data_IF_516209315870
#
_entry.id   IF_516209315870
#
_cell.length_a   1.000
_cell.length_b   1.000
_cell.length_c   1.000
_cell.angle_alpha   90.00
_cell.angle_beta   90.00
_cell.angle_gamma   90.00
#
_symmetry.space_group_name_H-M   'P 1'
#
loop_
_entity.id
_entity.type
_entity.pdbx_description
1 polymer ?
#
# COMPACT_ATOMS: atom_id res chain seq x y z
N UNK A 1 -55.57 -42.12 13.86
CA UNK A 1 -56.35 -40.83 14.83
C UNK A 1 -56.26 -39.76 13.73
N UNK A 2 -56.85 -39.15 13.33
CA UNK A 2 -57.48 -38.11 13.43
C UNK A 2 -56.98 -36.70 13.03
N UNK A 3 -57.20 -35.96 12.57
CA UNK A 3 -57.58 -35.32 11.30
C UNK A 3 -56.84 -34.21 11.11
N UNK A 4 -56.20 -33.60 9.47
CA UNK A 4 -57.71 -32.95 8.91
C UNK A 4 -57.70 -31.49 9.52
N UNK A 5 -57.08 -30.18 8.28
CA UNK A 5 -57.64 -29.33 7.72
C UNK A 5 -56.88 -28.31 7.35
N UNK A 6 -56.10 -28.34 5.77
CA UNK A 6 -57.25 -27.42 4.96
C UNK A 6 -56.75 -26.15 5.21
N UNK A 7 -56.27 -25.52 4.64
CA UNK A 7 -56.38 -24.73 3.18
C UNK A 7 -56.05 -23.67 2.88
N UNK A 8 -55.36 -22.86 2.14
CA UNK A 8 -55.55 -22.89 0.26
C UNK A 8 -54.94 -22.32 -0.52
N UNK A 9 -53.67 -22.90 -1.52
CA UNK A 9 -53.51 -21.85 -2.54
C UNK A 9 -54.72 -21.58 -3.46
N UNK A 10 -54.66 -20.43 -4.19
CA UNK A 10 -55.92 -20.35 -4.86
C UNK A 10 -54.23 -18.96 -5.57
N UNK A 11 -54.25 -19.47 -7.29
CA UNK A 11 -54.44 -18.65 -8.35
C UNK A 11 -54.76 -17.70 -8.56
N UNK A 12 -54.26 -16.24 -8.96
CA UNK A 12 -54.81 -15.27 -9.42
C UNK A 12 -53.77 -15.65 -10.90
N UNK A 13 -54.66 -15.03 -12.03
CA UNK A 13 -54.17 -14.68 -13.35
C UNK A 13 -53.64 -13.58 -13.29
N UNK A 14 -52.31 -13.90 -14.29
CA UNK A 14 -51.76 -12.65 -15.49
C UNK A 14 -52.88 -12.25 -15.96
N UNK A 15 -53.10 -11.10 -15.78
CA UNK A 15 -53.95 -10.11 -16.50
C UNK A 15 -53.05 -8.81 -17.43
N UNK A 16 -52.44 -8.74 -18.41
CA UNK A 16 -52.01 -8.02 -19.15
C UNK A 16 -52.88 -7.01 -19.19
N UNK A 17 -53.35 -5.63 -18.85
CA UNK A 17 -53.23 -4.55 -19.48
C UNK A 17 -52.27 -3.42 -20.37
N UNK A 18 -52.43 -3.83 -21.94
CA UNK A 18 -51.85 -2.45 -22.57
C UNK A 18 -52.09 -1.67 -22.51
N UNK A 19 -51.08 -0.20 -22.52
CA UNK A 19 -51.14 0.54 -21.75
C UNK A 19 -52.09 1.94 -22.96
N UNK A 20 -52.74 3.25 -22.16
CA UNK A 20 -52.63 3.99 -23.06
C UNK A 20 -53.20 5.42 -22.17
N UNK A 21 -52.74 6.84 -22.24
CA UNK A 21 -53.27 7.51 -21.61
C UNK A 21 -51.67 8.14 -20.92
N UNK A 22 -50.50 8.92 -21.36
CA UNK A 22 -50.20 10.36 -20.87
C UNK A 22 -51.29 11.04 -20.85
N UNK A 23 -50.99 10.75 -19.14
CA UNK A 23 -51.39 12.58 -18.74
C UNK A 23 -50.60 14.00 -19.73
N UNK A 24 -51.20 14.20 -20.44
CA UNK A 24 -50.99 15.58 -21.06
C UNK A 24 -51.34 16.44 -20.17
N UNK A 25 -49.73 17.15 -19.35
CA UNK A 25 -50.04 18.45 -18.54
C UNK A 25 -50.25 19.49 -19.50
N UNK A 26 -51.77 20.27 -19.25
CA UNK A 26 -51.98 21.08 -20.45
C UNK A 26 -50.40 21.98 -20.00
N UNK A 27 -50.01 22.06 -21.38
CA UNK A 27 -48.80 23.07 -21.55
C UNK A 27 -49.66 24.94 -20.77
N UNK A 28 -48.87 25.25 -20.19
CA UNK A 28 -49.29 26.43 -19.43
C UNK A 28 -48.20 27.47 -20.47
N UNK A 29 -49.09 27.82 -21.09
CA UNK A 29 -48.36 28.58 -22.64
C UNK A 29 -48.32 30.37 -21.86
N UNK A 30 -48.74 30.21 -21.13
CA UNK A 30 -48.55 31.70 -20.60
C UNK A 30 -48.56 31.61 -18.83
N UNK A 31 -47.57 32.17 -18.72
CA UNK A 31 -47.54 32.80 -16.35
C UNK A 31 -48.59 33.46 -16.20
N UNK A 32 -49.03 33.24 -14.91
CA UNK A 32 -50.40 34.35 -14.44
C UNK A 32 -49.57 36.02 -14.36
N UNK A 33 -50.33 37.02 -14.74
CA UNK A 33 -49.77 38.51 -14.60
C UNK A 33 -49.00 38.45 -13.41
N UNK A 34 -47.77 39.08 -13.76
CA UNK A 34 -47.03 38.95 -12.29
C UNK A 34 -46.26 38.20 -12.08
N UNK A 35 -46.12 36.59 -12.70
CA UNK A 35 -45.19 35.88 -12.50
C UNK A 35 -44.36 35.77 -13.98
N UNK A 36 -42.78 35.43 -14.39
CA UNK A 36 -42.23 35.46 -15.03
C UNK A 36 -41.76 33.87 -15.89
N UNK A 37 -41.25 33.53 -16.86
CA UNK A 37 -40.82 31.86 -17.46
C UNK A 37 -39.47 31.91 -16.92
N UNK A 38 -39.44 30.64 -15.92
CA UNK A 38 -38.00 30.21 -15.66
C UNK A 38 -37.87 28.62 -16.37
N UNK A 39 -36.44 28.79 -16.29
CA UNK A 39 -35.85 27.28 -17.00
C UNK A 39 -35.30 26.45 -15.87
N UNK A 40 -35.56 25.41 -15.66
CA UNK A 40 -35.15 24.60 -14.32
C UNK A 40 -34.03 24.15 -15.01
N UNK A 41 -33.11 23.03 -14.23
CA UNK A 41 -31.79 22.97 -14.37
C UNK A 41 -32.61 21.06 -15.10
N UNK A 42 -33.50 20.87 -15.16
CA UNK A 42 -33.63 19.45 -15.32
C UNK A 42 -34.09 19.74 -16.82
N UNK A 43 -34.56 20.90 -16.99
CA UNK A 43 -34.78 20.99 -18.54
C UNK A 43 -36.39 21.42 -18.48
N UNK A 44 -36.93 21.45 -17.30
CA UNK A 44 -38.22 21.68 -17.52
C UNK A 44 -38.61 23.24 -17.15
N UNK A 45 -40.27 23.41 -17.13
CA UNK A 45 -39.87 25.10 -16.85
C UNK A 45 -41.37 25.35 -15.84
N UNK A 46 -41.32 26.19 -15.26
CA UNK A 46 -41.78 26.78 -13.97
C UNK A 46 -42.03 28.32 -14.28
N UNK A 47 -43.42 28.79 -13.68
CA UNK A 47 -43.75 30.03 -13.75
C UNK A 47 -43.02 30.92 -11.97
N UNK A 48 -41.97 31.66 -12.32
CA UNK A 48 -41.72 32.29 -10.93
C UNK A 48 -41.91 33.46 -10.82
N UNK A 49 -41.99 34.02 -9.29
CA UNK A 49 -42.32 35.61 -9.01
C UNK A 49 -41.71 36.68 -10.23
N UNK A 50 -42.24 37.65 -10.68
CA UNK A 50 -41.81 38.30 -11.14
C UNK A 50 -41.33 40.22 -10.40
N UNK A 51 -42.43 39.79 -9.35
CA UNK A 51 -42.48 41.38 -8.85
C UNK A 51 -43.30 41.01 -7.25
N UNK A 52 -42.78 41.25 -6.46
CA UNK A 52 -43.34 41.58 -5.14
C UNK A 52 -44.85 41.93 -5.02
N UNK A 53 -45.66 42.12 -6.21
CA UNK A 53 -47.22 42.17 -5.92
C UNK A 53 -48.07 40.88 -6.06
N UNK A 54 -47.15 40.23 -6.79
CA UNK A 54 -47.81 38.55 -6.78
C UNK A 54 -47.26 37.46 -5.72
N UNK A 55 -46.52 38.45 -4.65
CA UNK A 55 -46.44 37.21 -3.59
C UNK A 55 -47.46 37.40 -2.34
N UNK A 56 -47.43 36.84 -1.66
CA UNK A 56 -48.50 36.78 -0.33
C UNK A 56 -47.94 37.87 0.47
N UNK A 57 -48.89 38.38 1.01
CA UNK A 57 -48.52 39.23 2.62
C UNK A 57 -47.08 38.86 3.24
N UNK A 58 -46.11 39.58 3.60
CA UNK A 58 -45.13 39.32 4.10
C UNK A 58 -43.87 38.60 3.13
N UNK A 59 -44.47 38.27 2.33
CA UNK A 59 -43.33 37.98 0.85
C UNK A 59 -42.96 38.73 0.12
N UNK A 60 -41.77 38.88 -0.25
CA UNK A 60 -40.93 39.40 -1.31
C UNK A 60 -40.64 38.58 -2.64
N UNK A 61 -40.23 38.91 -3.55
CA UNK A 61 -39.68 37.98 -5.08
C UNK A 61 -38.34 38.04 -4.92
N UNK A 62 -37.62 37.21 -4.61
CA UNK A 62 -36.17 36.63 -4.83
C UNK A 62 -36.18 35.93 -4.91
N UNK A 63 -34.74 36.14 -6.88
CA UNK A 63 -34.40 34.91 -7.60
C UNK A 63 -35.84 33.93 -8.44
N UNK A 64 -37.17 34.83 -8.01
CA UNK A 64 -37.87 33.89 -8.96
C UNK A 64 -38.89 33.57 -7.75
N UNK A 65 -38.57 33.23 -6.11
CA UNK A 65 -39.40 32.39 -5.70
C UNK A 65 -39.85 33.50 -4.38
N UNK A 66 -41.00 33.33 -3.95
CA UNK A 66 -41.61 33.87 -2.75
C UNK A 66 -40.75 34.04 -1.71
N UNK A 67 -40.03 34.75 -1.00
CA UNK A 67 -39.26 34.67 -0.40
C UNK A 67 -40.02 35.34 1.49
N UNK A 68 -40.26 34.87 2.38
CA UNK A 68 -40.84 35.78 3.10
C UNK A 68 -39.54 36.53 3.15
N UNK A 69 -40.43 38.15 4.31
CA UNK A 69 -39.25 39.34 4.45
C UNK A 69 -39.91 40.14 5.40
N UNK A 70 -40.65 39.44 6.25
CA UNK A 70 -41.04 40.57 7.67
C UNK A 70 -41.58 38.92 8.39
N UNK A 71 -41.69 39.32 10.06
CA UNK A 71 -42.14 38.02 10.80
C UNK A 71 -43.59 37.83 10.02
N UNK A 72 -44.72 38.82 9.58
CA UNK A 72 -45.77 38.39 9.45
C UNK A 72 -46.44 37.31 8.05
N UNK A 73 -45.27 36.97 7.68
CA UNK A 73 -45.33 35.83 6.98
C UNK A 73 -44.86 34.28 7.61
N UNK A 74 -44.12 34.60 8.73
CA UNK A 74 -43.90 32.95 9.73
C UNK A 74 -45.08 32.41 10.49
N UNK A 75 -45.30 31.38 10.69
CA UNK A 75 -45.95 30.55 11.29
C UNK A 75 -45.99 30.80 12.46
N UNK A 76 -47.06 31.13 13.83
CA UNK A 76 -46.68 31.41 14.98
C UNK A 76 -45.77 30.57 15.60
N UNK A 77 -45.01 31.39 16.67
CA UNK A 77 -43.54 30.96 17.28
C UNK A 77 -42.47 30.74 16.61
N UNK A 78 -42.69 31.21 15.15
CA UNK A 78 -41.26 31.67 14.05
C UNK A 78 -41.32 33.18 13.67
N UNK A 79 -40.24 33.20 13.38
CA UNK A 79 -39.40 34.53 13.10
C UNK A 79 -38.56 34.20 11.83
N UNK A 80 -38.27 35.49 11.57
CA UNK A 80 -37.54 35.45 10.63
C UNK A 80 -36.15 35.71 11.01
N UNK A 81 -35.33 34.55 10.12
CA UNK A 81 -33.67 34.60 10.36
C UNK A 81 -32.81 35.97 10.24
N UNK A 82 -32.18 36.58 11.39
CA UNK A 82 -31.45 37.62 11.28
C UNK A 82 -30.05 37.81 10.69
N UNK A 83 -29.82 36.60 10.31
CA UNK A 83 -28.56 35.91 9.46
C UNK A 83 -29.09 36.00 8.26
N UNK A 84 -29.94 35.18 7.99
CA UNK A 84 -30.14 34.46 6.45
C UNK A 84 -31.53 34.33 6.16
N UNK A 85 -31.82 36.09 5.68
CA UNK A 85 -33.33 36.52 5.70
C UNK A 85 -33.90 36.15 4.27
N UNK A 86 -35.30 35.25 4.37
CA UNK A 86 -35.92 34.84 4.01
C UNK A 86 -36.78 33.50 3.98
N UNK A 87 -35.84 32.93 5.40
CA UNK A 87 -36.02 31.87 6.16
C UNK A 87 -36.97 32.26 7.41
N UNK A 88 -38.18 31.26 7.56
CA UNK A 88 -38.54 31.21 9.03
C UNK A 88 -37.72 29.97 10.02
N UNK A 89 -37.62 30.76 11.18
CA UNK A 89 -36.73 29.64 12.35
C UNK A 89 -37.11 30.11 13.46
N UNK A 90 -37.51 29.35 14.50
CA UNK A 90 -38.38 29.08 15.41
C UNK A 90 -37.89 30.23 16.65
N UNK A 91 -38.86 30.37 16.91
CA UNK A 91 -38.31 32.09 18.15
C UNK A 91 -39.46 31.53 19.48
N UNK A 92 -39.24 30.39 19.91
CA UNK A 92 -39.95 30.63 20.87
C UNK A 92 -40.28 29.12 21.65
N UNK A 93 -40.90 29.05 22.74
CA UNK A 93 -40.82 27.62 23.28
C UNK A 93 -42.22 26.24 22.63
N UNK A 94 -42.64 27.16 21.95
CA UNK A 94 -44.05 26.86 21.42
C UNK A 94 -43.34 25.92 20.06
N UNK A 95 -42.31 26.19 19.81
CA UNK A 95 -42.04 25.82 18.31
C UNK A 95 -40.94 24.68 18.26
N UNK A 96 -40.40 24.26 19.11
CA UNK A 96 -39.65 23.13 19.47
C UNK A 96 -40.38 21.48 19.52
N UNK A 97 -39.88 21.23 18.95
CA UNK A 97 -40.53 19.48 19.34
C UNK A 97 -39.93 18.75 20.72
N UNK A 98 -40.91 17.92 20.96
CA UNK A 98 -40.84 17.00 22.11
C UNK A 98 -39.26 16.71 22.65
N UNK A 99 -38.81 16.91 23.38
CA UNK A 99 -37.28 16.51 23.88
C UNK A 99 -36.92 17.97 23.88
N UNK A 100 -36.93 19.09 22.81
CA UNK A 100 -36.02 20.25 22.80
C UNK A 100 -36.56 21.12 24.17
N UNK A 101 -36.20 21.93 24.15
CA UNK A 101 -36.16 23.09 24.99
C UNK A 101 -35.41 24.83 24.05
N UNK A 102 -36.60 25.51 24.02
CA UNK A 102 -36.32 26.62 23.66
C UNK A 102 -35.15 27.62 24.50
N UNK A 103 -34.13 27.78 24.07
CA UNK A 103 -32.61 28.77 24.58
C UNK A 103 -32.56 30.17 23.64
N UNK A 104 -33.15 31.22 24.65
CA UNK A 104 -33.21 32.52 23.42
C UNK A 104 -31.77 33.06 23.66
N UNK A 105 -30.47 32.42 24.36
CA UNK A 105 -29.02 32.78 24.59
C UNK A 105 -28.12 32.57 23.10
N UNK A 106 -28.93 31.61 22.75
CA UNK A 106 -27.90 30.42 21.53
C UNK A 106 -28.50 31.27 20.11
N UNK A 107 -27.44 32.48 20.06
CA UNK A 107 -27.73 33.43 18.73
C UNK A 107 -28.37 34.11 18.72
N UNK A 108 -28.39 35.43 17.30
CA UNK A 108 -29.42 35.87 17.79
C UNK A 108 -30.78 35.72 17.50
N UNK A 109 -31.29 34.60 17.21
CA UNK A 109 -32.56 34.55 17.36
C UNK A 109 -33.05 33.21 18.19
N UNK A 110 -32.20 33.00 19.70
CA UNK A 110 -32.25 31.32 20.02
C UNK A 110 -32.42 30.39 19.48
N UNK A 111 -32.62 29.13 19.74
CA UNK A 111 -32.18 27.74 19.39
C UNK A 111 -33.21 26.86 20.23
N UNK A 112 -33.82 26.30 19.55
CA UNK A 112 -34.32 24.77 20.22
C UNK A 112 -32.88 23.90 20.32
N UNK A 113 -32.96 23.58 21.85
CA UNK A 113 -31.91 22.88 22.46
C UNK A 113 -32.19 21.09 22.95
N UNK A 114 -31.60 20.26 22.35
CA UNK A 114 -32.08 18.72 23.31
C UNK A 114 -31.81 18.80 24.90
N UNK A 115 -32.78 18.87 24.93
CA UNK A 115 -32.77 18.77 26.68
C UNK A 115 -32.96 17.30 27.34
N UNK A 116 -33.07 16.14 26.51
CA UNK A 116 -33.17 14.89 26.91
C UNK A 116 -32.48 13.51 26.17
N UNK A 117 -32.39 12.53 26.77
CA UNK A 117 -32.00 11.20 26.28
C UNK A 117 -32.58 11.33 24.67
N UNK A 118 -34.23 11.95 24.64
CA UNK A 118 -35.11 11.24 23.08
C UNK A 118 -34.57 12.21 22.27
N UNK A 119 -33.76 12.80 22.33
CA UNK A 119 -33.85 14.14 21.35
C UNK A 119 -32.42 13.76 21.03
N UNK A 120 -31.48 12.98 21.45
CA UNK A 120 -30.22 12.71 21.11
C UNK A 120 -29.79 11.84 19.09
N UNK A 121 -29.86 12.48 18.34
CA UNK A 121 -29.40 11.17 16.64
C UNK A 121 -29.08 9.99 17.66
N UNK A 122 -28.85 8.91 16.41
CA UNK A 122 -27.98 7.76 16.73
C UNK A 122 -26.48 8.22 17.00
N UNK A 123 -26.25 7.05 17.87
CA UNK A 123 -24.60 7.54 17.87
C UNK A 123 -24.08 8.58 19.03
N UNK A 124 -25.65 9.60 19.44
CA UNK A 124 -25.00 10.51 20.90
C UNK A 124 -25.73 10.02 21.86
N UNK A 125 -25.03 10.44 22.72
CA UNK A 125 -25.54 9.92 24.49
C UNK A 125 -25.70 11.67 25.10
N UNK A 126 -27.35 11.59 25.60
CA UNK A 126 -27.66 12.77 26.14
C UNK A 126 -26.21 12.85 27.73
N UNK A 127 -25.43 13.96 28.03
CA UNK A 127 -24.48 14.40 29.17
C UNK A 127 -25.81 15.05 29.99
N UNK A 128 -26.01 15.07 31.28
CA UNK A 128 -26.89 15.41 32.00
C UNK A 128 -26.51 16.70 32.82
N UNK A 129 -24.33 16.73 33.00
CA UNK A 129 -23.91 17.35 33.64
C UNK A 129 -24.37 18.71 32.28
N UNK A 130 -23.52 18.90 31.27
CA UNK A 130 -23.35 19.61 30.32
C UNK A 130 -24.93 20.18 29.24
N UNK A 131 -26.13 19.04 29.75
CA UNK A 131 -27.03 19.18 28.95
C UNK A 131 -26.82 18.91 27.55
N UNK A 132 -26.37 18.23 26.89
CA UNK A 132 -26.06 18.12 25.70
C UNK A 132 -26.14 16.77 24.98
N UNK A 133 -26.19 16.73 23.94
CA UNK A 133 -25.25 15.09 23.04
C UNK A 133 -24.47 15.26 22.67
N UNK A 134 -23.38 14.35 23.46
CA UNK A 134 -22.20 14.20 22.92
C UNK A 134 -22.41 12.99 22.31
N UNK A 135 -21.00 12.87 21.03
CA UNK A 135 -20.94 11.46 20.24
C UNK A 135 -20.47 10.52 21.51
N UNK A 136 -20.83 9.35 21.22
CA UNK A 136 -20.11 8.20 21.35
C UNK A 136 -20.34 7.12 21.05
N UNK A 137 -19.93 7.09 19.67
CA UNK A 137 -19.85 6.22 18.48
C UNK A 137 -19.57 6.54 17.01
N UNK A 138 -19.52 5.92 16.39
CA UNK A 138 -18.87 6.06 14.77
C UNK A 138 -19.81 7.07 14.05
N UNK A 139 -20.84 7.01 14.11
CA UNK A 139 -21.81 7.64 12.78
C UNK A 139 -21.67 8.97 13.55
N UNK A 140 -21.31 9.57 14.75
CA UNK A 140 -21.75 11.01 15.11
C UNK A 140 -19.95 11.81 14.61
N UNK A 141 -19.10 10.79 14.07
CA UNK A 141 -17.68 11.33 13.58
C UNK A 141 -17.56 12.39 12.18
N UNK A 142 -16.73 13.56 12.79
CA UNK A 142 -16.38 13.91 11.16
C UNK A 142 -15.62 12.76 10.19
N UNK A 143 -16.17 13.86 9.04
CA UNK A 143 -15.18 12.69 7.90
C UNK A 143 -13.72 12.46 8.35
N UNK A 144 -13.30 11.48 7.86
CA UNK A 144 -11.84 10.54 8.05
C UNK A 144 -11.62 10.96 9.69
N UNK A 145 -12.52 10.82 10.81
CA UNK A 145 -12.67 10.53 11.89
C UNK A 145 -13.29 9.16 12.26
N UNK A 146 -12.76 7.95 13.32
CA UNK A 146 -13.47 7.46 13.99
C UNK A 146 -13.61 7.40 15.35
N UNK A 147 -14.33 6.98 15.93
CA UNK A 147 -14.68 7.03 17.64
C UNK A 147 -13.52 5.64 18.05
N UNK A 148 -12.81 6.77 18.78
CA UNK A 148 -12.16 6.05 20.04
C UNK A 148 -12.54 5.63 21.28
N UNK A 149 -12.58 4.66 21.95
CA UNK A 149 -13.22 4.25 22.34
C UNK A 149 -12.72 4.32 24.15
N UNK A 150 -11.32 4.43 23.71
CA UNK A 150 -9.92 4.48 25.18
C UNK A 150 -10.28 6.51 25.66
N UNK A 151 -10.12 6.69 24.42
CA UNK A 151 -10.10 8.60 24.89
C UNK A 151 -11.53 8.91 25.03
N UNK A 152 -12.82 7.82 24.67
CA UNK A 152 -13.88 8.25 24.37
C UNK A 152 -14.36 9.85 23.37
N UNK A 153 -14.13 10.15 22.48
CA UNK A 153 -13.70 10.97 21.58
C UNK A 153 -13.52 10.25 20.01
N UNK A 154 -13.96 11.38 18.94
CA UNK A 154 -13.38 10.84 17.58
C UNK A 154 -12.03 11.15 17.18
N UNK A 155 -11.14 10.08 16.55
CA UNK A 155 -9.38 9.90 16.47
C UNK A 155 -9.32 10.31 14.95
N UNK A 156 -8.74 11.07 14.43
CA UNK A 156 -8.38 11.31 13.34
C UNK A 156 -7.73 9.78 12.39
N UNK A 157 -7.98 9.62 11.47
CA UNK A 157 -8.12 8.48 10.38
C UNK A 157 -7.66 8.93 9.06
N UNK A 158 -7.45 10.28 8.54
CA UNK A 158 -7.35 10.81 7.32
C UNK A 158 -6.22 11.77 7.55
N UNK A 159 -6.52 12.29 6.18
CA UNK A 159 -5.36 14.30 5.93
C UNK A 159 -6.62 14.91 6.40
N UNK A 160 -7.39 14.51 6.24
CA UNK A 160 -8.49 15.65 5.98
C UNK A 160 -9.23 16.13 7.33
N UNK A 161 -8.81 15.69 8.61
CA UNK A 161 -9.36 15.73 10.01
C UNK A 161 -7.97 16.25 10.39
N UNK A 162 -6.79 15.85 9.96
CA UNK A 162 -5.44 16.71 10.47
C UNK A 162 -5.49 18.90 10.43
N UNK A 163 -4.74 18.93 11.52
CA UNK A 163 -4.89 20.56 11.43
C UNK A 163 -3.84 21.21 10.16
N UNK A 164 -4.25 22.32 9.74
CA UNK A 164 -3.54 22.99 8.72
C UNK A 164 -1.83 22.35 8.94
N UNK A 165 -1.05 22.18 7.73
CA UNK A 165 -0.05 21.46 7.40
C UNK A 165 0.20 20.31 8.49
N UNK A 166 -0.42 19.76 9.08
CA UNK A 166 -0.44 18.23 9.53
C UNK A 166 -0.65 17.19 8.28
N UNK A 167 -0.50 16.54 8.71
CA UNK A 167 -0.88 15.00 7.85
C UNK A 167 -0.59 13.79 8.68
N UNK A 168 -1.57 12.66 8.10
CA UNK A 168 -1.86 11.64 9.01
C UNK A 168 -0.47 10.54 8.84
N UNK A 169 -0.37 10.11 10.19
CA UNK A 169 0.88 8.79 10.17
C UNK A 169 0.20 7.60 10.67
N UNK A 170 0.15 6.65 9.72
CA UNK A 170 -0.30 5.65 10.41
C UNK A 170 0.41 4.40 11.32
N UNK A 171 1.54 5.18 11.28
CA UNK A 171 3.23 4.16 11.90
C UNK A 171 2.70 4.85 13.54
N UNK A 172 2.41 6.55 13.78
CA UNK A 172 2.06 7.15 15.24
C UNK A 172 1.01 7.24 15.58
N UNK A 173 -0.09 6.59 14.14
CA UNK A 173 -1.49 6.89 14.61
C UNK A 173 -1.95 8.32 15.12
N UNK A 174 -1.33 9.45 14.50
CA UNK A 174 -1.76 10.78 14.80
C UNK A 174 -1.27 11.74 13.40
N UNK A 175 -1.61 12.79 13.66
CA UNK A 175 -1.44 13.92 12.99
C UNK A 175 0.05 14.69 13.10
N UNK A 176 1.00 14.33 12.31
CA UNK A 176 2.39 14.98 11.98
C UNK A 176 2.69 15.83 11.07
N UNK A 177 3.51 16.92 11.95
CA UNK A 177 3.34 17.88 10.87
C UNK A 177 4.21 17.48 9.79
N UNK A 178 3.72 18.65 8.64
CA UNK A 178 4.09 17.74 6.87
C UNK A 178 4.66 19.33 6.46
N UNK A 179 4.77 20.45 6.97
CA UNK A 179 4.72 21.85 6.35
C UNK A 179 6.15 22.73 7.70
N UNK A 180 6.74 23.70 6.84
CA UNK A 180 7.37 24.60 8.10
C UNK A 180 6.52 25.37 8.98
N UNK A 181 5.21 25.88 8.67
CA UNK A 181 4.63 26.46 9.45
C UNK A 181 4.07 25.37 10.89
N UNK A 182 4.15 24.48 10.97
CA UNK A 182 3.75 23.41 12.29
C UNK A 182 5.12 23.14 12.75
N UNK A 183 6.42 23.73 12.15
CA UNK A 183 7.31 23.14 12.65
C UNK A 183 7.53 23.55 14.19
N UNK A 184 8.67 23.21 14.89
CA UNK A 184 8.92 24.21 16.05
C UNK A 184 9.60 24.93 15.89
N UNK A 185 10.44 26.39 16.93
CA UNK A 185 10.95 27.17 16.73
C UNK A 185 12.37 26.66 16.36
N UNK A 186 12.66 27.04 15.30
CA UNK A 186 14.62 26.63 15.23
C UNK A 186 14.08 25.03 14.00
N UNK A 187 13.30 24.58 13.71
CA UNK A 187 12.89 23.17 12.57
C UNK A 187 12.06 24.17 11.65
N UNK A 188 12.28 23.19 10.42
CA UNK A 188 12.41 23.23 9.08
C UNK A 188 12.02 21.85 8.37
N UNK A 189 10.89 21.98 7.86
CA UNK A 189 10.40 20.39 7.66
C UNK A 189 10.99 19.97 6.27
N UNK A 190 11.91 18.85 6.90
CA UNK A 190 12.19 18.19 5.45
C UNK A 190 11.43 17.03 4.67
N UNK A 191 10.92 16.75 3.40
CA UNK A 191 10.15 16.25 3.18
C UNK A 191 11.09 14.69 2.81
N UNK A 192 12.20 14.58 3.02
CA UNK A 192 13.34 13.64 2.17
C UNK A 192 13.23 12.83 3.98
N UNK A 193 12.71 13.01 4.86
CA UNK A 193 12.33 12.46 6.09
C UNK A 193 11.49 12.58 6.40
N UNK A 194 10.69 13.07 5.92
CA UNK A 194 9.21 13.79 6.30
C UNK A 194 8.84 13.78 8.14
N UNK A 195 10.00 14.70 8.08
CA UNK A 195 9.68 15.84 9.42
C UNK A 195 10.05 16.86 9.65
N UNK A 196 10.01 17.41 10.82
CA UNK A 196 10.72 18.55 11.41
C UNK A 196 12.58 18.64 11.52
N UNK A 197 13.08 19.28 10.88
CA UNK A 197 14.35 18.90 11.11
C UNK A 197 14.55 20.60 11.56
N UNK A 198 15.95 19.98 13.05
CA UNK A 198 16.48 21.54 13.57
C UNK A 198 17.76 21.94 12.71
N UNK A 199 17.08 23.55 12.44
CA UNK A 199 18.16 24.22 11.94
C UNK A 199 18.41 25.05 12.77
N UNK A 200 19.84 25.48 12.90
CA UNK A 200 20.50 25.91 14.03
C UNK A 200 21.67 25.31 14.99
N UNK A 201 22.04 26.43 15.65
CA UNK A 201 23.48 26.66 16.99
C UNK A 201 22.56 25.85 17.80
N UNK A 202 21.82 25.08 17.88
CA UNK A 202 20.98 23.97 19.12
C UNK A 202 20.67 23.17 18.63
N UNK A 203 21.18 22.74 17.65
CA UNK A 203 20.75 21.25 16.97
C UNK A 203 21.34 20.25 17.51
N UNK A 204 22.54 20.34 17.99
CA UNK A 204 23.72 19.50 18.71
C UNK A 204 23.66 19.23 20.19
N UNK A 205 23.19 18.13 20.61
CA UNK A 205 23.71 17.78 22.16
C UNK A 205 24.78 18.35 22.44
N UNK A 206 24.25 18.72 24.47
CA UNK A 206 25.20 19.54 24.26
C UNK A 206 26.95 18.69 24.93
N UNK A 207 28.14 19.41 24.73
CA UNK A 207 29.16 18.89 23.98
C UNK A 207 29.58 18.30 22.16
N UNK A 208 28.31 18.36 21.58
CA UNK A 208 28.29 18.24 20.42
C UNK A 208 28.34 19.25 19.02
N UNK A 209 29.02 19.43 18.04
CA UNK A 209 29.19 21.07 17.74
C UNK A 209 28.80 20.49 16.26
N UNK A 210 27.66 21.35 15.13
CA UNK A 210 27.43 21.03 14.18
C UNK A 210 28.82 21.52 12.65
N UNK A 211 28.89 20.53 12.37
CA UNK A 211 29.83 20.57 11.27
C UNK A 211 29.29 21.00 9.75
N UNK A 212 30.34 21.67 8.68
CA UNK A 212 29.31 21.90 7.41
C UNK A 212 28.53 21.26 6.83
N UNK A 213 29.03 19.80 6.99
CA UNK A 213 27.70 18.50 6.69
C UNK A 213 26.11 18.41 7.16
N UNK A 214 26.22 19.66 7.99
CA UNK A 214 24.94 19.55 9.05
C UNK A 214 25.17 18.35 10.19
N UNK A 215 25.88 17.80 10.42
CA UNK A 215 26.09 16.59 11.10
C UNK A 215 26.72 16.84 12.34
N UNK A 216 26.09 16.62 13.86
CA UNK A 216 26.88 16.95 15.00
C UNK A 216 27.87 15.90 14.96
N UNK A 217 29.16 16.81 15.66
CA UNK A 217 30.54 16.21 16.05
C UNK A 217 31.15 16.30 17.56
N UNK A 218 31.57 15.23 17.68
CA UNK A 218 32.37 15.34 19.37
C UNK A 218 33.01 16.15 19.32
N UNK A 219 33.18 17.17 20.38
CA UNK A 219 34.39 18.47 20.72
C UNK A 219 35.32 17.76 21.76
N UNK A 220 34.78 17.20 22.41
CA UNK A 220 35.95 16.50 23.76
C UNK A 220 35.12 14.88 24.11
N UNK A 221 35.95 14.04 25.27
CA UNK A 221 35.46 13.02 25.35
C UNK A 221 34.35 13.56 26.38
N UNK A 222 34.08 14.42 26.95
CA UNK A 222 33.03 14.72 27.76
C UNK A 222 31.53 15.13 26.82
N UNK A 223 31.70 14.85 25.67
CA UNK A 223 30.96 14.53 25.01
C UNK A 223 30.18 13.56 24.24
N UNK A 224 31.16 12.86 24.74
CA UNK A 224 30.09 11.04 24.32
C UNK A 224 29.65 9.95 25.72
N UNK A 225 28.75 9.33 25.24
CA UNK A 225 28.33 8.74 26.62
C UNK A 225 29.22 7.61 26.95
N UNK A 226 28.72 6.75 28.21
CA UNK A 226 29.42 5.82 28.49
C UNK A 226 31.25 5.55 28.22
N UNK A 227 31.76 6.76 28.90
CA UNK A 227 33.23 6.82 28.46
C UNK A 227 33.82 6.81 27.10
N UNK A 228 33.13 6.71 25.93
CA UNK A 228 33.71 6.91 25.12
C UNK A 228 34.69 7.83 24.60
N UNK A 229 35.62 7.76 23.30
CA UNK A 229 36.75 8.77 23.54
C UNK A 229 36.22 9.36 21.95
N UNK A 230 36.45 10.76 22.12
CA UNK A 230 36.27 11.53 21.26
C UNK A 230 37.46 11.84 20.25
N UNK A 231 37.36 11.07 19.15
CA UNK A 231 37.79 11.12 17.92
C UNK A 231 37.70 11.96 17.09
N UNK A 232 38.59 12.91 17.10
CA UNK A 232 38.27 14.68 17.03
C UNK A 232 38.59 14.98 15.11
N UNK A 233 39.07 13.95 14.66
CA UNK A 233 39.43 13.79 13.27
C UNK A 233 38.38 13.71 12.55
N UNK A 234 37.65 12.35 13.13
CA UNK A 234 36.44 12.07 12.69
C UNK A 234 35.11 12.65 13.11
N UNK A 235 35.18 13.59 14.10
CA UNK A 235 34.19 14.30 15.15
C UNK A 235 32.64 12.93 16.00
N UNK A 236 33.84 11.80 15.65
CA UNK A 236 32.72 10.48 16.18
C UNK A 236 33.31 10.07 17.91
N UNK A 237 32.76 9.49 18.48
CA UNK A 237 32.54 9.05 19.96
C UNK A 237 32.88 7.01 19.12
N UNK A 238 34.13 7.03 19.81
CA UNK A 238 34.87 5.68 19.65
C UNK A 238 35.06 5.28 21.08
N UNK A 239 35.28 3.73 21.14
CA UNK A 239 35.21 2.66 21.70
C UNK A 239 36.80 2.44 22.01
N UNK A 240 37.78 1.87 23.33
CA UNK A 240 39.26 1.60 22.99
C UNK A 240 38.85 0.01 23.18
N UNK A 241 38.27 -0.12 24.16
CA UNK A 241 37.95 -1.02 24.64
C UNK A 241 36.61 -1.90 25.41
N UNK A 242 36.54 -2.97 25.29
CA UNK A 242 35.44 -3.21 25.91
C UNK A 242 34.19 -2.70 26.80
N UNK A 243 35.66 -2.39 27.77
CA UNK A 243 34.23 -1.73 29.41
C UNK A 243 34.30 -0.25 28.67
N UNK A 244 34.04 0.22 27.73
CA UNK A 244 33.64 1.55 27.19
C UNK A 244 31.72 1.03 26.56
N UNK A 245 31.43 0.26 26.12
CA UNK A 245 30.63 -0.47 25.71
C UNK A 245 29.85 -0.95 26.70
N UNK A 246 29.37 -1.14 27.88
CA UNK A 246 28.51 -1.47 28.78
C UNK A 246 28.59 -3.27 28.73
N UNK A 247 27.65 -3.02 29.49
CA UNK A 247 27.23 -5.16 29.65
C UNK A 247 26.89 -5.47 28.54
N UNK A 248 27.58 -6.87 27.98
CA UNK A 248 26.42 -7.61 26.84
C UNK A 248 27.59 -6.52 25.18
N UNK A 249 28.11 -6.18 25.39
CA UNK A 249 28.64 -5.34 23.99
C UNK A 249 30.68 -5.30 24.29
N UNK A 250 30.84 -5.31 22.72
CA UNK A 250 32.63 -5.19 22.93
C UNK A 250 32.71 -4.24 22.14
N UNK A 251 34.46 -3.48 22.06
CA UNK A 251 35.06 -2.89 21.30
C UNK A 251 35.44 -3.41 19.82
N UNK A 252 34.50 -2.97 18.73
CA UNK A 252 35.44 -3.72 17.59
C UNK A 252 36.39 -3.03 17.07
N UNK A 253 37.13 -3.62 16.04
CA UNK A 253 38.16 -2.89 15.22
C UNK A 253 37.83 -1.55 14.67
N UNK A 254 36.27 -1.23 14.40
CA UNK A 254 36.43 -0.04 13.79
C UNK A 254 36.02 0.90 14.96
N UNK A 255 35.90 1.00 16.32
CA UNK A 255 36.30 2.12 17.58
C UNK A 255 34.49 1.52 17.96
N UNK A 256 33.35 1.40 17.19
CA UNK A 256 31.93 0.70 17.98
C UNK A 256 32.09 -0.19 18.77
N UNK A 257 30.96 0.16 19.36
CA UNK A 257 30.19 -0.38 20.52
C UNK A 257 28.98 -1.88 19.86
N UNK A 258 30.42 -3.13 19.68
CA UNK A 258 28.77 -3.88 19.29
C UNK A 258 28.56 -4.80 20.05
N UNK A 259 27.20 -5.09 19.86
CA UNK A 259 26.82 -5.82 20.76
C UNK A 259 27.49 -7.37 20.92
N UNK A 260 27.65 -7.77 21.76
CA UNK A 260 28.13 -9.62 21.58
C UNK A 260 26.70 -10.50 21.32
N UNK A 261 26.38 -10.22 19.70
CA UNK A 261 25.50 -11.16 19.55
C UNK A 261 26.14 -12.15 20.12
N UNK A 262 25.65 -12.99 21.06
CA UNK A 262 25.17 -14.06 20.80
C UNK A 262 24.79 -15.21 19.71
N UNK A 263 25.84 -16.16 19.13
CA UNK A 263 25.75 -16.44 17.37
C UNK A 263 24.64 -16.68 16.56
N UNK A 264 25.10 -16.27 15.43
CA UNK A 264 23.40 -16.11 14.48
C UNK A 264 24.14 -17.63 14.04
N UNK A 265 25.09 -17.74 13.31
CA UNK A 265 26.00 -18.99 12.45
C UNK A 265 26.97 -19.83 12.83
N UNK A 266 27.51 -20.70 12.56
CA UNK A 266 28.69 -21.22 13.25
C UNK A 266 29.47 -20.66 12.63
N UNK A 267 29.52 -19.70 11.79
CA UNK A 267 31.03 -18.55 11.37
C UNK A 267 30.89 -17.79 12.25
N UNK A 268 29.95 -17.37 13.62
CA UNK A 268 30.21 -16.60 14.57
C UNK A 268 30.77 -16.92 15.76
N UNK A 269 31.16 -18.74 15.43
CA UNK A 269 31.79 -19.42 16.61
C UNK A 269 33.57 -19.83 16.24
N UNK A 270 34.09 -19.66 17.46
CA UNK A 270 35.81 -19.80 17.48
C UNK A 270 35.87 -21.70 17.07
N UNK A 271 37.25 -21.74 16.49
CA UNK A 271 36.99 -23.28 15.51
C UNK A 271 36.86 -24.43 17.44
N UNK A 272 36.17 -25.22 16.54
CA UNK A 272 35.76 -26.32 17.77
C UNK A 272 34.64 -25.99 18.24
N UNK A 273 33.74 -24.80 17.83
CA UNK A 273 32.50 -24.78 18.77
C UNK A 273 31.10 -24.16 17.91
N UNK A 274 29.84 -24.97 17.98
CA UNK A 274 28.11 -24.36 17.40
C UNK A 274 28.07 -23.76 17.85
N UNK A 275 27.13 -22.78 17.07
CA UNK A 275 25.99 -22.20 17.37
C UNK A 275 24.69 -22.62 17.63
N UNK A 276 24.26 -22.66 18.51
CA UNK A 276 23.10 -22.88 19.19
C UNK A 276 21.93 -21.49 19.05
N UNK A 277 20.95 -21.23 17.75
CA UNK A 277 20.13 -20.58 17.57
C UNK A 277 19.18 -20.16 17.99
N UNK A 278 18.82 -21.35 19.48
CA UNK A 278 17.48 -20.93 20.56
C UNK A 278 18.02 -19.99 21.53
N UNK A 279 19.21 -20.51 21.67
CA UNK A 279 19.87 -19.31 22.71
C UNK A 279 21.15 -18.58 22.56
N UNK A 280 21.08 -18.38 21.41
CA UNK A 280 22.19 -17.86 20.71
C UNK A 280 23.40 -17.89 21.08
N UNK A 281 23.90 -19.46 21.62
CA UNK A 281 24.91 -19.45 22.35
C UNK A 281 26.18 -20.58 21.46
N UNK A 282 27.28 -20.01 21.52
CA UNK A 282 28.39 -20.98 21.43
C UNK A 282 28.91 -21.94 22.22
N UNK A 283 28.19 -22.98 21.80
CA UNK A 283 28.59 -24.21 22.73
C UNK A 283 29.75 -25.34 22.17
N UNK A 284 30.58 -26.27 22.85
CA UNK A 284 31.49 -26.75 22.57
C UNK A 284 31.11 -27.89 21.21
N UNK A 285 32.38 -27.77 19.95
CA UNK A 285 31.37 -28.37 19.18
C UNK A 285 31.42 -30.25 19.59
N UNK A 286 30.64 -30.74 20.02
CA UNK A 286 30.04 -32.00 20.59
C UNK A 286 29.11 -32.76 19.80
N UNK A 287 28.33 -33.43 20.83
CA UNK A 287 26.91 -34.00 19.83
C UNK A 287 26.29 -32.96 18.89
N UNK A 288 25.73 -33.24 17.74
CA UNK A 288 24.67 -32.39 17.45
C UNK A 288 23.39 -32.56 18.15
N UNK A 289 22.59 -31.48 18.17
CA UNK A 289 21.45 -31.79 18.45
C UNK A 289 20.09 -31.56 17.78
N UNK A 290 20.58 -30.99 16.54
CA UNK A 290 19.86 -30.68 14.93
C UNK A 290 20.58 -30.94 13.53
N UNK A 291 20.10 -31.10 12.70
CA UNK A 291 20.90 -31.58 11.34
C UNK A 291 21.50 -30.48 10.87
N UNK A 292 21.07 -29.67 10.93
CA UNK A 292 22.12 -27.99 10.57
C UNK A 292 23.37 -28.02 11.38
N UNK A 293 23.44 -28.73 12.39
CA UNK A 293 24.82 -28.59 13.43
C UNK A 293 25.68 -29.68 12.76
N UNK A 294 24.89 -30.46 11.82
CA UNK A 294 26.28 -31.37 10.75
C UNK A 294 26.43 -30.84 9.30
N UNK A 295 27.35 -31.57 9.04
CA UNK A 295 28.64 -30.98 7.81
C UNK A 295 26.78 -31.69 6.78
N UNK A 296 27.03 -31.19 5.62
CA UNK A 296 25.90 -31.42 4.20
C UNK A 296 26.44 -32.92 3.98
N UNK A 297 24.89 -33.89 3.80
CA UNK A 297 25.11 -35.37 3.40
C UNK A 297 25.43 -36.04 4.45
N UNK A 298 25.24 -35.10 6.04
CA UNK A 298 24.87 -36.25 7.76
C UNK A 298 23.84 -35.39 8.04
N UNK A 299 23.31 -36.36 9.15
CA UNK A 299 21.94 -35.96 10.11
C UNK A 299 22.42 -36.32 11.88
N UNK A 300 21.95 -35.66 12.74
CA UNK A 300 21.64 -35.64 13.65
C UNK A 300 21.02 -37.18 14.24
N UNK A 301 21.78 -37.99 14.59
CA UNK A 301 20.99 -39.07 15.33
C UNK A 301 21.90 -39.49 16.74
N UNK A 302 20.80 -39.50 17.96
CA UNK A 302 21.45 -39.45 18.96
C UNK A 302 22.58 -38.97 19.45
N UNK A 303 22.97 -37.74 18.75
CA UNK A 303 24.00 -36.43 19.04
C UNK A 303 25.14 -37.18 18.24
N UNK A 304 25.47 -37.34 17.30
CA UNK A 304 26.24 -38.00 16.64
C UNK A 304 25.68 -37.53 14.91
N UNK A 305 26.52 -37.16 14.34
CA UNK A 305 26.21 -36.79 12.84
C UNK A 305 26.38 -38.10 12.22
N UNK A 306 25.75 -38.76 11.51
CA UNK A 306 25.83 -39.73 10.74
C UNK A 306 25.35 -39.33 9.35
N UNK A 307 26.13 -40.34 8.45
CA UNK A 307 25.82 -40.29 6.67
C UNK A 307 24.67 -40.28 6.86
N UNK A 308 23.96 -39.22 6.32
CA UNK A 308 21.91 -39.39 5.74
C UNK A 308 21.83 -37.95 5.54
N UNK A 309 20.09 -37.82 5.35
CA UNK A 309 19.60 -37.11 5.12
C UNK A 309 18.09 -37.21 5.76
N UNK A 310 17.34 -36.02 5.81
CA UNK A 310 15.79 -36.26 6.18
C UNK A 310 15.02 -35.11 5.06
N UNK A 311 15.84 -34.50 4.42
CA UNK A 311 15.13 -33.75 2.92
C UNK A 311 16.42 -33.56 2.42
N UNK A 312 16.05 -32.99 1.29
CA UNK A 312 16.87 -32.63 0.07
C UNK A 312 17.61 -31.60 0.00
N UNK A 313 18.03 -30.42 1.13
CA UNK A 313 18.40 -29.31 1.36
C UNK A 313 19.65 -30.10 1.85
N UNK A 314 19.48 -31.42 2.76
CA UNK A 314 20.97 -31.82 3.46
C UNK A 314 21.51 -32.56 2.96
N UNK A 315 21.32 -32.77 1.55
CA UNK A 315 22.26 -33.04 0.47
C UNK A 315 23.43 -32.41 -0.22
N UNK A 316 24.74 -32.80 -0.92
CA UNK A 316 25.25 -32.13 -1.67
C UNK A 316 24.72 -31.25 -2.58
N UNK A 317 25.18 -30.35 -3.22
CA UNK A 317 24.57 -30.01 -4.35
C UNK A 317 24.24 -30.76 -5.98
N UNK A 318 22.96 -31.47 -6.19
CA UNK A 318 22.74 -31.85 -7.15
C UNK A 318 22.65 -33.08 -6.80
N UNK A 319 22.53 -33.71 -5.63
CA UNK A 319 21.95 -34.71 -4.95
C UNK A 319 20.46 -34.47 -3.90
N UNK A 320 19.80 -35.40 -4.21
CA UNK A 320 18.45 -35.83 -3.31
C UNK A 320 18.66 -36.89 -2.27
N UNK A 321 17.80 -36.13 -1.00
CA UNK A 321 17.34 -37.42 -0.38
C UNK A 321 16.52 -38.44 -0.92
N UNK A 322 17.05 -39.79 -0.82
CA UNK A 322 16.50 -40.67 -1.15
C UNK A 322 16.27 -42.04 -0.23
N UNK A 323 15.21 -42.37 0.39
CA UNK A 323 15.57 -43.44 1.65
C UNK A 323 16.25 -43.30 2.96
N UNK A 324 16.30 -41.81 3.20
CA UNK A 324 17.45 -41.26 4.74
C UNK A 324 18.58 -40.76 3.53
N UNK A 325 19.22 -41.43 2.36
CA UNK A 325 20.45 -41.18 2.11
C UNK A 325 20.83 -40.63 0.53
N UNK A 326 21.69 -39.47 0.63
CA UNK A 326 22.18 -38.58 -0.66
C UNK A 326 22.52 -39.43 -1.53
N UNK A 327 21.25 -39.44 -2.86
CA UNK A 327 21.57 -40.69 -4.01
C UNK A 327 21.49 -39.30 -5.38
N UNK A 328 22.19 -39.50 -5.95
CA UNK A 328 22.15 -39.07 -7.33
C UNK A 328 21.09 -39.15 -8.35
N UNK A 329 20.15 -37.99 -7.65
CA UNK A 329 18.35 -38.48 -8.16
C UNK A 329 18.13 -36.82 -8.55
N UNK A 330 17.80 -36.86 -9.82
CA UNK A 330 17.52 -35.34 -9.96
C UNK A 330 16.25 -35.44 -9.87
N UNK A 331 15.31 -33.55 -9.04
CA UNK A 331 13.90 -33.37 -9.28
C UNK A 331 13.46 -32.95 -10.51
N UNK A 332 14.16 -32.55 -10.87
CA UNK A 332 13.81 -31.39 -12.17
C UNK A 332 15.58 -31.23 -13.34
N UNK A 333 15.43 -30.63 -14.67
CA UNK A 333 16.37 -30.89 -15.62
C UNK A 333 17.98 -30.39 -14.80
N UNK A 334 17.23 -29.15 -13.78
CA UNK A 334 18.60 -28.09 -13.67
C UNK A 334 19.18 -28.75 -12.38
N UNK A 335 18.88 -29.84 -12.27
CA UNK A 335 19.76 -31.01 -11.19
C UNK A 335 20.69 -32.06 -11.51
N UNK A 336 20.77 -32.25 -13.33
CA UNK A 336 21.19 -32.95 -13.66
C UNK A 336 22.62 -31.56 -14.41
N UNK A 337 23.82 -32.89 -14.76
CA UNK A 337 24.95 -32.29 -15.44
C UNK A 337 24.22 -31.31 -16.98
N UNK A 338 25.21 -30.43 -17.26
CA UNK A 338 24.84 -29.49 -18.36
C UNK A 338 24.58 -30.76 -19.67
N UNK A 339 23.17 -30.27 -20.33
CA UNK A 339 22.97 -30.83 -21.25
C UNK A 339 22.09 -32.38 -21.15
N UNK A 340 21.89 -31.88 -19.90
CA UNK A 340 20.74 -33.74 -19.94
C UNK A 340 19.46 -33.15 -19.04
N UNK A 341 18.15 -34.04 -19.21
CA UNK A 341 17.18 -34.28 -19.03
C UNK A 341 16.95 -35.10 -17.64
N UNK A 342 16.82 -34.70 -16.43
CA UNK A 342 15.83 -35.73 -15.63
C UNK A 342 14.64 -36.47 -15.62
N UNK A 343 14.87 -37.52 -16.36
CA UNK A 343 14.57 -38.82 -16.48
C UNK A 343 13.96 -39.35 -15.32
N UNK A 344 12.60 -39.91 -14.75
CA UNK A 344 12.55 -40.05 -13.65
C UNK A 344 13.53 -40.65 -13.01
N UNK A 345 14.21 -39.07 -12.36
CA UNK A 345 14.62 -39.02 -11.09
C UNK A 345 16.41 -40.03 -11.71
N UNK A 346 16.71 -39.67 -12.92
CA UNK A 346 18.25 -39.88 -13.22
C UNK A 346 18.67 -39.28 -14.76
N UNK A 347 19.45 -38.66 -14.56
CA UNK A 347 20.26 -37.77 -15.76
C UNK A 347 20.29 -38.64 -16.70
N UNK A 348 19.67 -38.16 -18.07
CA UNK A 348 19.85 -38.54 -19.30
C UNK A 348 20.68 -37.89 -20.34
N UNK A 349 21.44 -37.99 -20.88
CA UNK A 349 21.82 -37.06 -21.92
C UNK A 349 20.73 -36.29 -22.98
N UNK A 350 20.73 -34.87 -23.82
CA UNK A 350 19.78 -34.39 -23.92
C UNK A 350 19.69 -35.17 -25.75
N UNK A 351 19.94 -35.95 -26.33
CA UNK A 351 20.42 -36.52 -27.65
C UNK A 351 21.44 -35.50 -28.73
N UNK A 352 20.99 -35.96 -29.73
CA UNK A 352 21.53 -35.07 -30.56
C UNK A 352 21.00 -33.54 -31.09
N UNK A 353 20.21 -33.00 -30.68
CA UNK A 353 19.26 -31.67 -30.49
C UNK A 353 20.72 -30.92 -30.46
N UNK A 354 20.58 -29.57 -31.16
CA UNK A 354 21.72 -28.57 -31.28
C UNK A 354 21.41 -27.45 -30.83
N UNK A 355 21.13 -27.89 -29.67
CA UNK A 355 21.35 -26.79 -28.24
C UNK A 355 22.17 -26.18 -28.29
N UNK A 356 22.81 -25.10 -28.08
CA UNK A 356 24.27 -24.38 -27.76
C UNK A 356 25.45 -24.55 -29.02
N UNK A 357 24.62 -25.33 -30.14
CA UNK A 357 25.45 -25.31 -31.32
C UNK A 357 25.68 -23.61 -31.80
N UNK A 358 26.72 -23.88 -32.90
CA UNK A 358 26.94 -22.42 -33.85
C UNK A 358 26.14 -22.68 -34.83
N UNK A 359 25.51 -21.49 -35.00
CA UNK A 359 24.49 -21.24 -36.46
C UNK A 359 24.83 -21.81 -37.18
N UNK A 360 25.73 -22.10 -37.60
CA UNK A 360 26.31 -22.86 -39.19
C UNK A 360 25.66 -24.40 -39.31
N UNK A 361 25.06 -24.98 -37.96
CA UNK A 361 24.39 -26.31 -37.29
C UNK A 361 22.90 -26.50 -37.10
N UNK A 362 22.45 -24.85 -37.23
CA UNK A 362 21.07 -24.76 -36.82
C UNK A 362 20.34 -25.98 -38.08
N UNK A 363 19.42 -26.31 -37.39
CA UNK A 363 18.25 -26.89 -38.24
C UNK A 363 17.33 -26.33 -39.43
N UNK A 364 17.25 -25.19 -38.74
CA UNK A 364 16.18 -24.39 -39.63
C UNK A 364 16.45 -22.67 -39.49
N UNK A 365 16.15 -22.16 -40.30
CA UNK A 365 16.17 -20.50 -40.45
C UNK A 365 15.14 -20.34 -39.54
N UNK A 366 15.78 -19.13 -38.75
CA UNK A 366 15.32 -18.84 -37.20
C UNK A 366 15.25 -19.32 -36.18
N UNK A 367 16.55 -20.10 -36.09
CA UNK A 367 16.53 -20.72 -34.98
C UNK A 367 18.14 -20.60 -34.60
N UNK A 368 18.93 -19.48 -35.18
CA UNK A 368 19.98 -19.04 -34.63
C UNK A 368 19.78 -17.79 -34.06
N UNK A 369 19.99 -17.71 -32.57
CA UNK A 369 20.01 -16.79 -31.61
C UNK A 369 20.54 -16.31 -31.05
N UNK A 370 20.41 -14.57 -30.80
CA UNK A 370 21.25 -13.41 -30.73
C UNK A 370 21.10 -13.50 -29.05
N UNK A 371 22.28 -13.88 -27.62
CA UNK A 371 21.31 -12.80 -26.68
C UNK A 371 21.44 -11.50 -26.33
N UNK A 372 20.59 -10.61 -25.96
CA UNK A 372 20.64 -9.53 -25.68
C UNK A 372 21.92 -8.66 -25.02
N UNK A 373 22.26 -9.65 -23.87
CA UNK A 373 23.58 -9.46 -23.33
C UNK A 373 24.85 -9.04 -24.14
N UNK A 374 25.60 -8.52 -23.83
CA UNK A 374 27.07 -7.91 -24.54
C UNK A 374 28.07 -8.77 -24.31
N UNK A 375 28.70 -9.18 -25.56
CA UNK A 375 29.77 -9.95 -25.97
C UNK A 375 29.45 -11.18 -25.70
N UNK A 376 28.26 -11.95 -25.97
CA UNK A 376 27.81 -13.22 -26.53
C UNK A 376 27.86 -13.66 -27.57
N UNK A 377 27.79 -14.71 -27.92
CA UNK A 377 28.03 -15.63 -29.08
C UNK A 377 26.82 -15.86 -29.78
N UNK A 378 26.14 -15.95 -31.23
CA UNK A 378 25.21 -16.46 -31.74
C UNK A 378 25.04 -18.31 -31.55
N UNK A 379 23.87 -18.48 -31.03
CA UNK A 379 24.02 -20.45 -30.55
C UNK A 379 22.42 -20.52 -31.56
N UNK A 380 22.66 -21.91 -31.88
CA UNK A 380 21.19 -22.79 -32.02
C UNK A 380 20.27 -23.07 -30.85
N UNK A 381 19.15 -22.10 -31.15
CA UNK A 381 18.18 -22.53 -30.04
C UNK A 381 17.44 -23.15 -30.67
N UNK A 382 16.79 -24.40 -29.41
CA UNK A 382 15.91 -25.64 -29.62
C UNK A 382 14.33 -24.89 -29.35
N UNK A 383 13.36 -25.09 -30.01
CA UNK A 383 12.12 -24.51 -29.51
C UNK A 383 11.59 -25.20 -28.46
N UNK A 384 10.61 -24.93 -27.63
CA UNK A 384 10.79 -25.21 -26.24
C UNK A 384 9.03 -24.76 -25.55
N UNK A 385 8.22 -24.89 -24.99
CA UNK A 385 6.82 -24.82 -24.37
C UNK A 385 7.01 -24.12 -22.79
N UNK A 386 7.96 -24.94 -22.38
CA UNK A 386 8.17 -24.42 -20.83
C UNK A 386 9.91 -24.98 -20.24
N UNK A 387 10.15 -24.56 -19.09
CA UNK A 387 11.58 -25.15 -18.64
C UNK A 387 11.64 -26.48 -18.93
N UNK A 388 10.65 -27.50 -18.66
CA UNK A 388 10.96 -28.76 -18.57
C UNK A 388 11.15 -29.90 -20.16
N UNK A 389 10.87 -28.78 -21.05
CA UNK A 389 11.56 -29.28 -22.69
C UNK A 389 12.81 -28.46 -22.66
N UNK A 390 13.40 -28.03 -21.82
CA UNK A 390 15.14 -27.76 -21.73
C UNK A 390 16.24 -28.32 -21.19
N UNK A 391 16.78 -29.06 -21.74
CA UNK A 391 18.26 -29.86 -20.66
C UNK A 391 18.83 -28.67 -19.52
N UNK A 392 19.22 -29.52 -18.55
CA UNK A 392 20.13 -28.42 -17.83
C UNK A 392 20.99 -27.33 -18.14
N UNK A 393 21.31 -26.56 -17.62
CA UNK A 393 21.79 -25.65 -18.00
C UNK A 393 21.31 -24.19 -18.72
N UNK A 394 20.02 -25.08 -19.50
CA UNK A 394 18.78 -24.05 -20.22
C UNK A 394 17.92 -23.79 -19.79
N UNK A 395 17.11 -22.66 -20.21
CA UNK A 395 15.68 -22.48 -19.43
C UNK A 395 14.91 -21.79 -20.86
N UNK A 396 13.69 -22.19 -20.86
CA UNK A 396 12.52 -21.85 -22.10
C UNK A 396 12.29 -20.27 -21.79
N UNK A 397 13.28 -20.01 -23.27
CA UNK A 397 13.30 -17.95 -22.69
C UNK A 397 12.23 -17.40 -24.23
N UNK A 398 12.24 -16.86 -23.53
CA UNK A 398 10.88 -15.63 -25.03
C UNK A 398 12.03 -15.31 -26.30
N UNK A 399 11.59 -15.29 -27.51
CA UNK A 399 12.67 -14.46 -28.39
C UNK A 399 11.30 -13.57 -29.17
N UNK A 400 11.97 -12.69 -28.92
CA UNK A 400 11.87 -11.16 -29.66
C UNK A 400 12.38 -11.24 -30.84
N UNK A 401 12.10 -10.14 -31.99
CA UNK A 401 12.73 -9.66 -33.27
C UNK A 401 13.01 -8.37 -33.22
N UNK A 402 14.36 -7.90 -33.61
CA UNK A 402 15.05 -6.52 -33.15
C UNK A 402 14.77 -6.28 -34.52
N UNK A 403 14.48 -4.60 -34.68
CA UNK A 403 13.96 -4.26 -35.85
C UNK A 403 15.02 -2.81 -35.91
N UNK A 404 15.84 -2.60 -37.69
CA UNK A 404 16.74 -1.50 -37.53
C UNK A 404 16.26 -0.35 -38.03
N UNK A 405 15.07 0.17 -37.86
CA UNK A 405 14.80 1.33 -37.92
C UNK A 405 13.16 1.78 -37.22
N UNK A 406 13.44 2.51 -36.53
CA UNK A 406 11.26 2.73 -36.48
C UNK A 406 10.63 2.62 -37.20
N UNK A 407 9.54 1.95 -37.20
CA UNK A 407 8.58 1.82 -37.92
C UNK A 407 8.48 0.59 -39.27
N UNK A 408 9.40 0.06 -39.79
CA UNK A 408 10.28 -0.92 -40.33
C UNK A 408 10.29 -2.51 -39.78
N UNK A 409 10.75 -3.09 -41.17
CA UNK A 409 11.26 -4.45 -40.82
C UNK A 409 10.38 -5.36 -39.54
N UNK A 410 9.34 -4.96 -39.11
CA UNK A 410 8.22 -5.97 -38.15
C UNK A 410 7.39 -6.68 -39.05
N UNK A 411 7.02 -7.52 -38.43
CA UNK A 411 5.53 -8.31 -39.28
C UNK A 411 4.28 -7.08 -39.47
N UNK A 412 3.31 -7.61 -40.08
CA UNK A 412 2.20 -6.54 -40.03
C UNK A 412 1.09 -6.42 -39.38
N UNK A 413 1.40 -7.28 -37.89
CA UNK A 413 0.81 -7.11 -36.74
C UNK A 413 1.72 -6.18 -35.81
N UNK A 414 3.04 -6.36 -36.09
CA UNK A 414 3.77 -5.68 -34.68
C UNK A 414 4.41 -4.34 -35.96
N UNK A 415 5.06 -3.37 -34.78
CA UNK A 415 5.57 -2.26 -34.98
C UNK A 415 7.10 -1.96 -34.53
N UNK A 416 7.64 -1.67 -34.99
CA UNK A 416 9.41 -1.36 -34.16
C UNK A 416 9.78 -0.14 -33.28
N UNK A 417 9.31 -0.77 -32.33
CA UNK A 417 9.67 0.15 -31.12
C UNK A 417 10.73 0.06 -30.23
N UNK A 418 11.65 1.73 -29.84
CA UNK A 418 12.60 2.06 -28.84
C UNK A 418 12.68 1.38 -27.78
N UNK A 419 13.39 0.60 -26.54
CA UNK A 419 13.38 0.33 -25.31
C UNK A 419 14.67 0.67 -24.76
N UNK A 420 14.61 1.27 -23.64
CA UNK A 420 16.17 1.76 -22.97
C UNK A 420 16.18 0.28 -22.04
N UNK A 421 17.79 0.13 -22.50
CA UNK A 421 17.67 -1.36 -21.47
C UNK A 421 18.69 -0.46 -20.48
N UNK A 422 18.96 -1.52 -18.98
CA UNK A 422 19.77 -0.58 -18.09
C UNK A 422 21.62 -1.38 -18.34
N UNK A 423 22.08 -0.71 -18.39
CA UNK A 423 22.98 -0.39 -18.43
C UNK A 423 23.77 -0.49 -20.18
N UNK A 424 22.69 -0.26 -20.96
CA UNK A 424 23.18 0.19 -22.34
C UNK A 424 23.19 1.21 -22.84
N UNK A 425 24.72 1.70 -23.44
CA UNK A 425 24.18 3.60 -24.04
C UNK A 425 23.10 3.42 -24.78
N UNK A 426 23.09 3.18 -25.95
CA UNK A 426 21.57 3.15 -26.81
C UNK A 426 20.89 2.54 -26.84
N UNK A 427 19.46 2.45 -27.02
CA UNK A 427 18.10 2.04 -27.15
C UNK A 427 18.22 0.89 -27.76
N UNK A 428 17.68 -0.56 -27.57
CA UNK A 428 17.23 -1.30 -28.40
C UNK A 428 15.85 -1.24 -29.30
N UNK A 429 16.04 -1.42 -30.34
CA UNK A 429 14.91 -1.34 -31.61
C UNK A 429 14.12 -2.63 -31.36
N UNK A 430 13.12 -3.07 -30.95
CA UNK A 430 12.39 -4.63 -31.02
C UNK A 430 11.04 -4.41 -31.47
N UNK A 431 10.70 -5.27 -31.91
CA UNK A 431 9.47 -4.98 -32.55
C UNK A 431 8.03 -5.62 -31.34
N UNK A 432 7.11 -4.62 -31.31
CA UNK A 432 6.16 -4.93 -30.21
C UNK A 432 4.69 -4.62 -31.11
N UNK A 433 3.56 -5.14 -30.52
CA UNK A 433 2.17 -5.23 -30.95
C UNK A 433 1.26 -3.62 -30.42
N UNK A 434 1.10 -2.85 -31.55
CA UNK A 434 0.61 -1.52 -30.83
C UNK A 434 -0.56 -2.21 -29.74
N UNK A 435 0.10 -1.13 -28.79
CA UNK A 435 -0.96 -0.84 -27.46
C UNK A 435 -0.33 -1.70 -26.60
N UNK A 436 0.97 -2.67 -26.73
CA UNK A 436 1.52 -3.30 -25.63
C UNK A 436 2.82 -2.49 -25.17
N UNK A 437 3.00 -2.47 -23.71
CA UNK A 437 4.04 -2.31 -23.39
C UNK A 437 5.60 -2.66 -23.50
N UNK A 438 5.22 -4.30 -23.60
CA UNK A 438 6.73 -4.97 -23.85
C UNK A 438 6.72 -5.80 -25.10
N UNK A 439 7.70 -6.26 -25.44
CA UNK A 439 8.05 -6.76 -26.41
C UNK A 439 7.49 -8.20 -26.51
N UNK A 440 7.16 -8.14 -28.63
CA UNK A 440 6.67 -8.72 -28.93
C UNK A 440 6.65 -10.36 -29.18
N UNK A 441 6.54 -11.59 -27.85
CA UNK A 441 7.25 -13.07 -27.78
C UNK A 441 6.57 -13.65 -29.42
N UNK A 442 7.42 -13.93 -29.95
CA UNK A 442 7.36 -14.20 -31.41
C UNK A 442 7.59 -16.15 -31.29
N UNK A 443 8.43 -16.42 -30.46
CA UNK A 443 8.81 -17.72 -30.50
C UNK A 443 9.60 -18.10 -28.73
N UNK A 444 9.49 -19.02 -27.98
CA UNK A 444 10.07 -19.95 -27.30
C UNK A 444 11.28 -20.88 -27.65
N UNK A 445 12.61 -20.46 -26.79
CA UNK A 445 13.73 -21.41 -27.23
C UNK A 445 14.69 -21.89 -25.96
N UNK A 446 14.76 -22.62 -25.70
CA UNK A 446 15.66 -22.87 -24.92
C UNK A 446 17.33 -22.27 -24.69
N UNK A 447 17.36 -21.49 -23.80
CA UNK A 447 18.35 -20.75 -24.10
C UNK A 447 19.70 -20.55 -22.86
N UNK A 448 20.50 -20.33 -22.84
CA UNK A 448 21.59 -20.44 -21.87
C UNK A 448 21.40 -19.87 -20.57
N UNK A 449 20.81 -20.35 -19.11
CA UNK A 449 20.75 -19.39 -18.37
C UNK A 449 21.73 -18.62 -18.03
N UNK A 450 22.97 -19.45 -17.80
CA UNK A 450 24.28 -18.06 -18.08
C UNK A 450 24.69 -17.33 -18.75
N UNK A 451 23.72 -16.95 -19.78
CA UNK A 451 23.70 -16.04 -20.99
C UNK A 451 24.47 -16.58 -22.12
N UNK A 452 25.76 -17.77 -21.88
CA UNK A 452 26.34 -18.14 -22.66
C UNK A 452 26.71 -19.21 -22.67
N UNK A 453 27.02 -20.15 -24.04
CA UNK A 453 27.01 -21.39 -24.13
C UNK A 453 28.52 -21.97 -23.33
N UNK A 454 28.47 -22.70 -23.03
CA UNK A 454 29.83 -23.40 -22.86
C UNK A 454 31.01 -24.01 -23.28
#
# INVERSE_FOLDING_TARGET
MNRLLHTAALWGPLLLLAGAGCARSERVTQCPPGYAWAHLEDGSFDCVCASDEVCPAGHICQEGLCVCNDDSCCPESYAIDVEQPGRCVCHGPECCEEGFVFDPDLGPNGACVCASAECCPDDYVFDEETQRCECAGDSCCPEETEWDPEAQACACRGDSCCPPGHRYDRVFDACICALDSCCPEGHVYSPQVEACVCVGVGCCPAGFEKGPDGVCRCTSDASCPNRLTCDTATGRCVCNEDSDCGEGRFCNRFGFCQTVAACISNADCPDSTICQSEVDQCVPAGPCYLDEHCPIGTVCEEGTCVPGCRETPDCPLRMSCQGGQCESYCLDNQWCPYLQFCDSGRCTPAGDAPYCASCDSCPAPGTCLFPISEGEREFCGVPCSSDADCPSGLACEDVVRSCPVEGEFCDAETVCVSYVVVNEPEPLLLCTRPGESEPHVFATYCSPIAGYCR
#
